data_IF_079547786046
#
_entry.id   IF_079547786046
#
_cell.length_a   1.000
_cell.length_b   1.000
_cell.length_c   1.000
_cell.angle_alpha   90.00
_cell.angle_beta   90.00
_cell.angle_gamma   90.00
#
_symmetry.space_group_name_H-M   'P 1'
#
loop_
_entity.id
_entity.type
_entity.pdbx_description
1 polymer ?
#
# COMPACT_ATOMS: atom_id res chain seq x y z
N UNK A 1 -3.23 -20.26 -22.35
CA UNK A 1 -3.29 -21.24 -21.57
C UNK A 1 -4.42 -20.89 -20.07
N UNK A 2 -5.46 -20.97 -20.77
CA UNK A 2 -6.83 -20.53 -19.58
C UNK A 2 -7.40 -22.08 -19.57
N UNK A 3 -6.95 -22.37 -17.68
CA UNK A 3 -7.80 -23.52 -17.21
C UNK A 3 -7.41 -23.72 -15.75
N UNK A 4 -8.25 -23.57 -14.84
CA UNK A 4 -8.06 -23.95 -13.51
C UNK A 4 -6.90 -23.11 -12.88
N UNK A 5 -7.28 -21.57 -12.23
CA UNK A 5 -6.88 -21.06 -11.07
C UNK A 5 -8.62 -20.91 -10.16
N UNK A 6 -8.98 -21.68 -9.31
CA UNK A 6 -9.58 -21.80 -8.59
C UNK A 6 -9.54 -20.34 -7.85
N UNK A 7 -10.66 -19.69 -8.20
CA UNK A 7 -10.22 -17.81 -7.44
C UNK A 7 -10.76 -18.00 -5.90
N UNK A 8 -9.64 -17.99 -5.27
CA UNK A 8 -9.23 -18.26 -3.90
C UNK A 8 -9.58 -16.57 -3.31
N UNK A 9 -10.55 -15.98 -3.27
CA UNK A 9 -10.57 -14.60 -3.14
C UNK A 9 -9.97 -14.20 -1.52
N UNK A 10 -9.76 -15.26 -0.75
CA UNK A 10 -9.23 -14.71 0.56
C UNK A 10 -8.73 -16.43 0.37
N UNK A 11 -7.66 -17.02 1.37
CA UNK A 11 -7.11 -17.71 1.87
C UNK A 11 -6.61 -17.93 3.28
N UNK A 12 -7.03 -18.94 4.64
CA UNK A 12 -6.02 -18.50 5.91
C UNK A 12 -5.19 -20.04 5.72
N UNK A 13 -4.00 -19.23 6.30
CA UNK A 13 -2.98 -20.14 6.78
C UNK A 13 -2.72 -20.40 8.46
N UNK A 14 -3.25 -21.78 8.99
CA UNK A 14 -3.26 -22.05 10.48
C UNK A 14 -1.78 -22.59 10.30
N UNK A 15 -1.35 -22.75 11.60
CA UNK A 15 0.27 -23.45 12.04
C UNK A 15 0.07 -24.69 12.37
N UNK A 16 -1.38 -25.20 12.47
CA UNK A 16 -2.10 -26.24 13.57
C UNK A 16 -1.29 -27.35 12.75
N UNK A 17 -1.25 -27.30 11.54
CA UNK A 17 -0.59 -28.95 10.92
C UNK A 17 0.65 -28.91 10.46
N UNK A 18 1.33 -27.53 10.20
CA UNK A 18 2.64 -28.21 8.57
C UNK A 18 3.26 -28.07 10.61
N UNK A 19 4.55 -29.39 11.08
CA UNK A 19 5.47 -29.78 11.55
C UNK A 19 6.20 -28.10 11.59
N UNK A 20 6.06 -27.07 10.94
CA UNK A 20 7.30 -26.08 10.94
C UNK A 20 6.95 -25.05 12.52
N UNK A 21 8.36 -25.38 12.47
CA UNK A 21 8.25 -24.37 14.21
C UNK A 21 8.47 -22.55 13.32
N UNK A 22 7.92 -21.88 14.47
CA UNK A 22 8.26 -20.28 14.15
C UNK A 22 9.21 -19.96 14.60
N UNK A 23 9.91 -19.19 14.29
CA UNK A 23 11.51 -18.50 14.13
C UNK A 23 11.19 -17.97 15.83
N UNK A 24 12.43 -17.63 16.08
CA UNK A 24 11.90 -16.96 17.79
C UNK A 24 11.51 -15.01 17.59
N UNK A 25 10.85 -14.62 18.72
CA UNK A 25 10.85 -13.30 18.20
C UNK A 25 11.94 -12.36 17.83
N UNK A 26 12.08 -11.82 16.92
CA UNK A 26 13.35 -11.01 16.48
C UNK A 26 13.72 -9.97 17.70
N UNK A 27 14.97 -9.36 17.61
CA UNK A 27 14.77 -8.20 18.46
C UNK A 27 15.47 -7.27 17.24
N UNK A 28 14.70 -5.99 17.02
CA UNK A 28 14.76 -5.30 15.87
C UNK A 28 15.81 -4.09 16.02
N UNK A 29 16.85 -4.31 17.20
CA UNK A 29 17.49 -3.31 17.95
C UNK A 29 18.67 -4.04 17.53
N UNK A 30 18.84 -5.18 17.32
CA UNK A 30 19.98 -5.81 16.60
C UNK A 30 20.14 -5.82 15.06
N UNK A 31 19.11 -5.57 14.60
CA UNK A 31 19.15 -5.55 12.87
C UNK A 31 19.22 -7.20 12.27
N UNK A 32 17.74 -8.16 13.01
CA UNK A 32 17.50 -9.45 13.26
C UNK A 32 18.19 -9.70 10.88
N UNK A 33 17.92 -9.56 10.71
CA UNK A 33 17.72 -9.96 8.95
C UNK A 33 19.12 -9.46 8.66
N UNK A 34 20.01 -9.07 8.99
CA UNK A 34 20.66 -8.46 8.17
C UNK A 34 21.87 -9.91 7.39
N UNK A 35 21.93 -9.16 6.59
CA UNK A 35 23.65 -10.21 5.62
C UNK A 35 24.30 -9.13 5.21
N UNK A 36 25.51 -9.80 4.69
CA UNK A 36 26.35 -9.03 3.49
C UNK A 36 25.62 -8.06 1.91
N UNK A 37 24.58 -9.08 2.05
CA UNK A 37 24.21 -8.78 0.40
C UNK A 37 22.69 -7.91 1.15
N UNK A 38 22.07 -6.81 0.66
CA UNK A 38 21.39 -6.17 0.93
C UNK A 38 19.80 -6.45 0.42
N UNK A 39 19.94 -7.62 -0.54
CA UNK A 39 18.72 -8.01 -1.67
C UNK A 39 18.64 -9.75 -0.33
N UNK A 40 19.42 -10.09 0.02
CA UNK A 40 19.35 -11.08 0.93
C UNK A 40 18.54 -10.90 2.64
N UNK A 41 19.13 -9.66 2.12
CA UNK A 41 18.69 -9.11 4.20
C UNK A 41 16.97 -8.75 3.73
N UNK A 42 16.73 -8.33 2.32
CA UNK A 42 15.05 -7.75 2.31
C UNK A 42 14.75 -9.35 2.23
N UNK A 43 15.18 -10.05 1.17
CA UNK A 43 14.08 -11.31 1.51
C UNK A 43 14.07 -12.37 2.21
N UNK A 44 14.79 -12.12 3.76
CA UNK A 44 14.57 -12.55 4.84
C UNK A 44 14.11 -12.00 5.58
N UNK A 45 13.75 -10.75 5.60
CA UNK A 45 12.44 -10.24 6.57
C UNK A 45 11.51 -10.08 5.49
N UNK A 46 11.52 -10.34 4.49
CA UNK A 46 9.82 -10.43 3.77
C UNK A 46 9.91 -12.03 3.95
N UNK A 47 10.46 -13.05 3.80
CA UNK A 47 10.00 -14.39 4.59
C UNK A 47 9.85 -15.04 5.92
N UNK A 48 10.50 -13.73 6.87
CA UNK A 48 9.81 -14.26 7.16
C UNK A 48 8.24 -13.17 8.28
N UNK A 49 8.65 -12.11 7.71
CA UNK A 49 7.33 -11.52 7.69
C UNK A 49 5.82 -12.23 7.38
N UNK A 50 5.92 -13.15 6.06
CA UNK A 50 4.73 -13.91 6.12
C UNK A 50 4.80 -15.22 6.12
N UNK A 51 5.73 -15.68 7.47
CA UNK A 51 5.72 -17.29 7.69
C UNK A 51 4.40 -17.88 8.33
N UNK A 52 3.70 -18.86 7.72
CA UNK A 52 4.28 -20.08 7.39
C UNK A 52 4.38 -20.05 5.75
N UNK A 53 3.68 -19.12 5.21
CA UNK A 53 3.93 -18.97 3.49
C UNK A 53 5.33 -18.53 3.07
N UNK A 54 5.54 -19.09 2.12
CA UNK A 54 6.77 -19.04 1.34
C UNK A 54 6.27 -17.69 0.43
N UNK A 55 7.53 -17.25 -0.03
CA UNK A 55 7.43 -16.16 -0.64
C UNK A 55 7.22 -16.24 -2.16
N UNK A 56 7.73 -16.88 -2.51
CA UNK A 56 7.43 -17.61 -4.26
C UNK A 56 5.35 -17.81 -4.11
N UNK A 57 4.97 -18.44 -3.11
CA UNK A 57 3.98 -18.74 -3.38
C UNK A 57 2.96 -17.84 -2.78
N UNK A 58 3.60 -16.68 -2.00
CA UNK A 58 3.15 -15.55 -1.73
C UNK A 58 2.78 -15.00 -2.86
N UNK A 59 3.75 -14.43 -3.82
CA UNK A 59 3.27 -13.52 -4.73
C UNK A 59 3.30 -14.24 -6.14
N UNK A 60 3.03 -15.85 -6.29
CA UNK A 60 2.00 -16.43 -7.21
C UNK A 60 0.82 -16.58 -6.89
N UNK A 61 0.16 -16.74 -5.87
CA UNK A 61 -1.36 -17.09 -5.48
C UNK A 61 -2.06 -16.06 -4.80
N UNK A 62 -1.28 -14.90 -4.14
CA UNK A 62 -1.63 -13.69 -3.26
C UNK A 62 -1.22 -12.65 -3.53
N UNK A 63 -0.16 -12.19 -3.71
CA UNK A 63 0.11 -10.61 -4.29
C UNK A 63 -1.16 -10.24 -5.32
N UNK A 64 -1.77 -8.67 -5.15
CA UNK A 64 -2.79 -8.45 -6.27
C UNK A 64 -3.94 -9.74 -6.39
N UNK A 65 -3.75 -10.47 -5.93
CA UNK A 65 -5.14 -11.32 -5.98
C UNK A 65 -5.75 -11.94 -4.81
N UNK A 66 -5.28 -12.20 -3.90
CA UNK A 66 -6.63 -12.40 -2.79
C UNK A 66 -5.99 -12.29 -1.43
N UNK A 67 -6.57 -11.75 -0.59
CA UNK A 67 -6.50 -11.43 1.02
C UNK A 67 -5.56 -12.64 1.33
N UNK A 68 -4.66 -12.54 2.66
CA UNK A 68 -3.92 -13.72 2.96
C UNK A 68 -3.99 -13.41 4.77
N UNK A 69 -4.52 -14.54 5.29
CA UNK A 69 -4.18 -14.26 6.87
C UNK A 69 -3.55 -15.83 7.50
N UNK A 70 -2.19 -15.56 7.96
CA UNK A 70 -1.71 -15.78 9.06
C UNK A 70 -1.99 -16.13 10.11
N UNK A 71 -2.09 -17.54 10.95
CA UNK A 71 -2.30 -17.27 12.44
C UNK A 71 -1.37 -18.02 12.99
N UNK A 72 -0.98 -17.42 13.77
CA UNK A 72 0.68 -17.83 14.05
C UNK A 72 0.56 -18.16 15.90
N UNK A 73 -0.75 -18.17 16.62
CA UNK A 73 -0.64 -18.56 17.85
C UNK A 73 0.60 -18.34 18.85
N UNK A 74 1.17 -17.23 18.51
CA UNK A 74 2.46 -16.82 18.67
C UNK A 74 2.43 -15.05 19.31
N UNK A 75 2.34 -14.69 20.22
CA UNK A 75 1.54 -13.60 20.76
C UNK A 75 2.95 -12.42 20.71
N UNK A 76 3.75 -12.86 20.97
CA UNK A 76 5.37 -12.18 21.06
C UNK A 76 5.80 -12.35 19.28
N UNK A 77 5.52 -12.74 18.56
CA UNK A 77 5.99 -12.79 17.21
C UNK A 77 6.78 -11.93 16.33
N UNK A 78 6.21 -10.84 16.66
CA UNK A 78 6.59 -9.24 16.12
C UNK A 78 7.81 -8.75 17.16
N UNK A 79 8.08 -9.53 18.44
CA UNK A 79 9.17 -9.06 18.90
C UNK A 79 8.78 -7.56 19.57
N UNK A 80 9.81 -6.97 19.67
CA UNK A 80 9.85 -5.48 19.78
C UNK A 80 9.55 -4.43 18.91
N UNK A 81 9.14 -4.65 17.51
CA UNK A 81 8.80 -4.05 16.03
C UNK A 81 8.29 -2.74 16.87
N UNK A 82 7.16 -2.22 17.30
CA UNK A 82 6.55 -1.37 18.44
C UNK A 82 5.43 -2.11 18.93
N UNK A 83 5.33 -0.78 20.48
CA UNK A 83 4.01 -1.18 21.31
C UNK A 83 3.48 0.21 21.50
N UNK A 84 2.29 0.06 22.56
CA UNK A 84 1.93 1.13 22.72
C UNK A 84 2.66 1.87 23.68
N UNK A 85 3.23 1.23 24.64
CA UNK A 85 4.72 1.73 25.60
C UNK A 85 5.49 2.41 24.38
N UNK A 86 6.00 2.25 23.20
CA UNK A 86 6.92 3.19 22.23
C UNK A 86 6.51 4.00 21.61
N UNK A 87 4.38 3.90 21.49
CA UNK A 87 3.93 5.28 21.32
C UNK A 87 3.75 6.13 22.35
N UNK A 88 3.74 6.06 23.09
CA UNK A 88 3.47 6.93 24.71
C UNK A 88 5.09 7.74 24.47
N UNK A 89 6.20 6.53 24.45
CA UNK A 89 7.52 7.54 24.58
C UNK A 89 7.52 8.77 23.50
N UNK A 90 7.06 8.08 22.33
CA UNK A 90 7.35 8.97 21.29
C UNK A 90 6.20 10.23 21.35
N UNK A 91 5.23 10.32 21.09
CA UNK A 91 4.22 11.80 22.04
C UNK A 91 5.08 12.06 22.85
N UNK A 92 5.51 11.66 23.81
CA UNK A 92 6.04 12.65 24.85
C UNK A 92 7.53 13.26 24.76
N UNK A 93 8.01 12.75 23.80
CA UNK A 93 9.49 13.48 23.60
C UNK A 93 9.80 13.68 22.07
N UNK A 94 8.16 13.90 21.47
CA UNK A 94 8.34 14.66 20.28
C UNK A 94 7.57 15.61 20.03
N UNK A 95 7.52 16.68 18.93
CA UNK A 95 6.86 17.90 18.83
C UNK A 95 5.72 16.73 17.90
N UNK A 96 4.67 16.12 17.93
CA UNK A 96 3.36 15.95 17.28
C UNK A 96 2.40 16.44 16.90
N UNK A 97 1.98 16.77 15.63
CA UNK A 97 0.73 17.80 14.99
C UNK A 97 -0.42 16.74 14.71
N UNK A 98 -1.66 17.03 15.06
CA UNK A 98 -2.97 16.72 14.66
C UNK A 98 -2.86 16.71 13.29
N UNK A 99 -3.65 15.76 12.49
CA UNK A 99 -3.35 15.74 10.56
C UNK A 99 -2.32 15.27 10.32
N UNK A 100 -0.83 15.84 10.73
CA UNK A 100 -0.22 15.24 10.17
C UNK A 100 0.49 13.91 10.80
N UNK A 101 0.66 13.97 11.68
CA UNK A 101 0.91 12.53 12.69
C UNK A 101 -0.20 11.74 13.26
N UNK A 102 -0.69 12.30 14.05
CA UNK A 102 -1.84 11.69 14.57
C UNK A 102 -3.01 12.43 14.31
N UNK A 103 -4.30 11.01 13.55
CA UNK A 103 -5.54 11.15 13.37
C UNK A 103 -6.15 10.77 14.54
N UNK A 104 -7.59 11.25 14.99
CA UNK A 104 -8.45 10.32 16.08
C UNK A 104 -9.46 10.18 15.07
N UNK A 105 -10.03 8.93 15.25
CA UNK A 105 -11.25 8.28 14.65
C UNK A 105 -11.96 7.81 15.17
N UNK A 106 -13.54 7.90 14.86
CA UNK A 106 -14.65 6.89 15.58
C UNK A 106 -15.42 6.50 14.33
N UNK A 107 -15.66 5.37 14.59
CA UNK A 107 -17.23 4.94 13.38
C UNK A 107 -17.92 4.05 14.54
N UNK A 108 -18.94 5.20 14.51
CA UNK A 108 -20.39 4.29 15.12
C UNK A 108 -21.89 5.00 14.74
N UNK A 109 -22.59 3.78 15.06
CA UNK A 109 -23.82 4.31 14.01
C UNK A 109 -23.77 4.35 12.23
N UNK A 110 -23.29 3.49 11.73
CA UNK A 110 -22.80 4.16 10.59
C UNK A 110 -21.99 5.09 9.85
N UNK A 111 -21.47 6.33 10.95
CA UNK A 111 -20.75 7.12 10.18
C UNK A 111 -19.74 7.09 10.39
N UNK A 112 -18.87 7.72 10.37
CA UNK A 112 -17.02 8.13 10.66
C UNK A 112 -16.75 9.54 10.84
N UNK A 113 -16.09 9.40 12.06
CA UNK A 113 -16.05 11.11 12.57
C UNK A 113 -14.81 10.91 12.64
N UNK A 114 -14.10 12.54 11.94
CA UNK A 114 -12.72 12.77 12.92
C UNK A 114 -12.56 13.91 13.76
N UNK A 115 -11.75 13.61 15.31
CA UNK A 115 -11.86 14.54 16.01
C UNK A 115 -10.55 14.69 16.31
N UNK A 116 -9.87 15.14 15.26
CA UNK A 116 -8.62 15.89 15.51
C UNK A 116 -8.76 17.07 16.38
N UNK A 117 -7.84 17.18 17.21
CA UNK A 117 -7.65 19.02 17.57
C UNK A 117 -6.54 19.56 16.60
N UNK A 118 -6.48 20.86 17.05
CA UNK A 118 -5.45 21.63 16.35
C UNK A 118 -4.01 21.76 16.98
N UNK A 119 -3.17 21.45 16.27
CA UNK A 119 -1.29 21.74 16.55
C UNK A 119 -1.27 20.45 16.94
N UNK A 120 -0.36 21.11 18.36
CA UNK A 120 0.45 19.81 18.94
C UNK A 120 -0.43 19.02 19.89
N UNK A 121 -0.05 17.63 19.43
CA UNK A 121 -0.56 16.31 20.16
C UNK A 121 0.05 16.58 21.66
N UNK A 122 -0.77 16.16 23.08
CA UNK A 122 -0.28 16.21 24.14
C UNK A 122 -0.25 14.41 24.71
N UNK A 123 0.31 13.90 25.53
CA UNK A 123 -0.24 12.31 25.80
C UNK A 123 -1.48 12.14 26.90
N UNK A 124 -1.76 13.70 27.72
CA UNK A 124 -2.74 13.05 28.41
C UNK A 124 -4.29 13.90 27.61
N UNK A 125 -4.30 14.33 26.60
CA UNK A 125 -5.10 14.51 25.48
C UNK A 125 -5.90 13.41 25.04
N UNK A 126 -4.07 12.85 24.14
CA UNK A 126 -4.64 11.26 23.54
C UNK A 126 -5.55 10.27 25.07
N UNK A 127 -4.84 10.04 25.67
CA UNK A 127 -5.08 9.14 27.53
C UNK A 127 -6.91 9.53 26.75
N UNK A 128 -7.74 11.07 27.04
CA UNK A 128 -9.13 10.91 27.27
C UNK A 128 -9.36 10.58 26.16
N UNK A 129 -8.69 10.86 24.53
CA UNK A 129 -9.42 10.48 23.33
C UNK A 129 -9.60 8.82 23.52
N UNK A 130 -9.07 8.37 23.69
CA UNK A 130 -9.22 7.00 23.88
C UNK A 130 -10.03 6.30 25.26
N UNK A 131 -9.88 6.90 25.88
CA UNK A 131 -11.12 6.55 27.12
C UNK A 131 -12.77 7.17 26.55
N UNK A 132 -12.41 8.13 25.94
CA UNK A 132 -14.33 8.02 25.01
C UNK A 132 -14.33 7.54 23.84
N UNK A 133 -13.61 6.08 23.78
CA UNK A 133 -13.92 5.00 22.76
C UNK A 133 -13.38 5.54 21.25
N UNK A 134 -12.52 6.46 21.24
CA UNK A 134 -12.02 6.79 20.00
C UNK A 134 -10.53 5.84 19.79
N UNK A 135 -10.18 5.92 18.22
CA UNK A 135 -9.42 4.81 17.79
C UNK A 135 -7.83 6.23 17.62
N UNK A 136 -6.49 5.88 17.82
CA UNK A 136 -5.74 7.11 17.55
C UNK A 136 -5.66 6.35 16.10
N UNK A 137 -4.65 6.87 15.10
CA UNK A 137 -3.94 6.44 14.07
C UNK A 137 -2.67 7.23 14.36
N UNK A 138 -1.52 6.53 13.97
CA UNK A 138 -0.14 7.66 13.90
C UNK A 138 0.62 7.08 12.54
N UNK A 139 0.68 8.48 12.07
CA UNK A 139 1.00 7.98 10.49
C UNK A 139 2.66 8.47 10.60
N UNK A 140 3.38 7.74 9.74
CA UNK A 140 4.86 7.65 9.43
C UNK A 140 5.83 7.63 10.23
N UNK A 141 5.52 6.36 11.61
CA UNK A 141 6.16 6.13 12.50
C UNK A 141 7.48 5.69 12.45
N UNK A 142 7.99 5.17 11.19
CA UNK A 142 9.04 4.97 11.17
C UNK A 142 10.25 6.44 10.92
N UNK A 143 8.94 7.83 10.75
CA UNK A 143 10.17 8.91 11.48
C UNK A 143 10.47 8.65 12.86
N UNK A 144 10.49 8.01 13.86
CA UNK A 144 10.22 8.36 14.86
C UNK A 144 10.88 7.39 15.73
N UNK A 145 11.34 6.01 15.11
CA UNK A 145 11.20 4.74 15.70
C UNK A 145 11.90 4.08 14.56
N UNK A 146 13.07 3.68 14.92
CA UNK A 146 13.87 2.96 13.61
C UNK A 146 14.04 1.79 13.93
N UNK A 147 13.72 0.98 14.88
CA UNK A 147 12.70 -0.30 14.56
C UNK A 147 11.98 -0.32 13.31
N UNK A 148 11.06 0.60 13.42
CA UNK A 148 10.17 0.49 12.28
C UNK A 148 10.54 0.74 10.86
N UNK A 149 11.38 1.93 10.61
CA UNK A 149 12.38 2.55 9.90
C UNK A 149 12.80 1.63 9.00
N UNK A 150 14.10 0.66 9.61
CA UNK A 150 14.80 -0.59 9.60
C UNK A 150 13.86 -1.43 8.45
N UNK A 151 12.67 -1.72 9.50
CA UNK A 151 12.04 -2.83 8.81
C UNK A 151 11.86 -2.36 7.73
N UNK A 152 11.03 -1.25 7.82
CA UNK A 152 10.57 -0.18 6.06
C UNK A 152 11.66 -0.13 5.18
N UNK A 153 12.86 0.09 5.12
CA UNK A 153 13.87 0.31 4.46
C UNK A 153 14.40 -0.70 3.73
N UNK A 154 14.19 -2.06 4.70
CA UNK A 154 14.43 -3.52 4.39
C UNK A 154 13.72 -3.81 3.48
N UNK A 155 12.66 -4.02 3.24
CA UNK A 155 11.54 -4.39 2.17
C UNK A 155 11.18 -3.35 1.49
N UNK A 156 11.44 -2.14 1.42
CA UNK A 156 11.46 -1.28 -0.23
C UNK A 156 12.62 -1.78 -1.02
N UNK A 157 13.63 -2.49 -0.79
CA UNK A 157 14.50 -2.80 -1.58
C UNK A 157 14.26 -4.31 -2.11
N UNK A 158 13.50 -5.23 -1.67
CA UNK A 158 12.52 -6.30 -2.49
C UNK A 158 11.41 -5.94 -3.34
N UNK A 159 10.63 -4.88 -2.39
CA UNK A 159 9.33 -4.23 -3.62
C UNK A 159 9.99 -3.09 -4.45
N UNK A 160 11.04 -2.57 -5.02
CA UNK A 160 11.65 -1.64 -5.56
C UNK A 160 11.02 0.17 -5.58
N UNK A 161 9.47 -0.19 -4.78
CA UNK A 161 8.95 0.76 -4.37
C UNK A 161 8.90 1.05 -2.92
N UNK A 162 8.28 2.88 -2.74
CA UNK A 162 8.29 2.99 -1.30
C UNK A 162 7.53 2.23 -0.19
N UNK A 163 8.12 1.43 1.08
CA UNK A 163 7.02 1.12 2.24
C UNK A 163 7.04 2.03 2.72
N UNK A 164 5.83 2.19 3.52
CA UNK A 164 5.04 3.02 5.13
C UNK A 164 5.08 2.34 5.71
N UNK A 165 4.24 2.78 6.72
CA UNK A 165 4.12 2.29 7.92
C UNK A 165 2.89 3.49 8.32
N UNK A 166 1.69 3.00 9.13
CA UNK A 166 1.10 3.66 9.89
C UNK A 166 0.39 2.52 11.25
N UNK A 167 0.11 2.97 12.04
CA UNK A 167 0.02 2.51 13.48
C UNK A 167 -1.84 2.63 13.85
N UNK A 168 -2.53 1.87 14.41
CA UNK A 168 -3.93 2.19 14.64
C UNK A 168 -4.11 1.64 16.40
N UNK A 169 -4.24 1.96 17.24
CA UNK A 169 -4.82 2.22 18.63
C UNK A 169 -6.12 1.98 18.34
N UNK A 170 -6.75 1.25 19.06
CA UNK A 170 -8.09 1.22 18.78
C UNK A 170 -8.56 0.19 20.62
N UNK A 171 -9.54 1.25 21.32
CA UNK A 171 -9.91 0.99 22.83
C UNK A 171 -10.67 0.18 22.29
N UNK A 172 -11.15 -1.05 23.68
CA UNK A 172 -12.44 -1.38 23.69
C UNK A 172 -13.88 -1.80 23.55
N UNK A 173 -14.39 -2.29 22.90
CA UNK A 173 -15.29 -2.05 22.62
C UNK A 173 -16.02 -1.04 21.69
N UNK A 174 -15.06 -0.76 19.99
CA UNK A 174 -15.25 -0.05 19.60
C UNK A 174 -14.82 0.02 18.09
N UNK A 175 -14.68 0.98 17.04
CA UNK A 175 -14.25 0.91 16.06
C UNK A 175 -13.91 2.34 15.16
N UNK A 176 -12.77 2.86 14.73
CA UNK A 176 -12.43 3.91 14.08
C UNK A 176 -12.86 4.20 12.86
N UNK A 177 -12.90 3.34 11.34
CA UNK A 177 -13.06 3.69 10.07
C UNK A 177 -14.07 3.01 9.92
N UNK A 178 -14.95 3.62 9.05
CA UNK A 178 -15.83 3.19 8.04
C UNK A 178 -15.43 2.13 7.38
N UNK A 179 -16.01 1.06 6.67
CA UNK A 179 -15.15 0.35 5.49
C UNK A 179 -14.77 0.83 4.40
N UNK A 180 -14.00 0.79 3.80
CA UNK A 180 -13.28 1.61 2.81
C UNK A 180 -12.11 0.51 1.66
N UNK A 181 -11.91 0.83 0.66
CA UNK A 181 -10.45 -0.04 0.49
C UNK A 181 -9.19 1.20 0.18
N UNK A 182 -8.19 1.25 0.05
CA UNK A 182 -6.90 2.12 0.30
C UNK A 182 -6.42 1.79 -1.21
N UNK A 183 -5.76 2.38 -1.70
CA UNK A 183 -4.68 2.47 -3.06
C UNK A 183 -3.50 1.43 -3.06
N UNK A 184 -3.00 0.82 -1.45
CA UNK A 184 -2.14 0.27 -1.31
C UNK A 184 -2.37 -1.14 -1.11
N UNK A 185 -1.15 -1.88 -1.55
CA UNK A 185 -1.04 -3.54 -0.83
C UNK A 185 -0.89 -3.50 0.52
N UNK A 186 -1.57 -3.61 1.52
CA UNK A 186 -1.60 -3.67 3.19
C UNK A 186 -1.25 -4.95 3.59
N UNK A 187 -0.13 -4.39 4.84
CA UNK A 187 0.28 -6.06 5.39
C UNK A 187 0.45 -5.72 6.79
N UNK A 188 -1.22 -6.28 7.71
CA UNK A 188 -0.99 -5.94 8.67
C UNK A 188 -1.09 -6.75 9.89
N UNK A 189 0.25 -6.12 10.38
CA UNK A 189 0.92 -7.00 11.68
C UNK A 189 0.51 -6.47 12.98
N UNK A 190 -0.36 -7.84 13.68
CA UNK A 190 -0.96 -7.41 14.79
C UNK A 190 0.06 -7.46 15.89
N UNK A 191 -0.23 -6.86 16.68
CA UNK A 191 1.14 -6.09 17.56
C UNK A 191 0.66 -6.62 19.21
N UNK A 192 -0.65 -6.15 19.13
CA UNK A 192 -1.47 -6.29 21.10
C UNK A 192 -2.77 -6.13 20.59
N UNK A 193 -2.99 -7.20 21.75
CA UNK A 193 -4.61 -7.59 21.66
C UNK A 193 -5.33 -7.83 20.62
N UNK A 194 -6.81 -8.33 19.93
CA UNK A 194 -7.07 -8.36 19.37
C UNK A 194 -8.29 -7.63 18.16
N UNK A 195 -8.08 -7.92 17.15
CA UNK A 195 -9.38 -6.92 16.49
C UNK A 195 -10.60 -7.89 15.68
N UNK A 196 -11.69 -7.77 15.44
CA UNK A 196 -12.65 -8.50 14.41
C UNK A 196 -12.39 -7.55 12.77
N UNK A 197 -12.14 -8.35 12.17
CA UNK A 197 -11.73 -8.04 10.81
C UNK A 197 -12.48 -8.40 9.76
N UNK A 198 -13.37 -7.41 9.24
CA UNK A 198 -14.31 -8.01 7.59
C UNK A 198 -13.12 -7.70 6.70
N UNK A 199 -13.54 -8.61 5.26
CA UNK A 199 -12.69 -8.22 4.54
C UNK A 199 -13.36 -8.75 3.36
N UNK A 200 -13.60 -8.02 2.05
CA UNK A 200 -14.51 -8.25 0.85
C UNK A 200 -13.82 -8.02 -0.52
N UNK A 201 -13.61 -8.75 -1.25
CA UNK A 201 -13.31 -8.38 -2.81
C UNK A 201 -14.04 -7.58 -3.59
N UNK A 202 -13.14 -7.12 -4.56
CA UNK A 202 -13.67 -6.18 -5.43
C UNK A 202 -14.96 -6.98 -6.01
N UNK A 203 -16.06 -6.36 -6.11
CA UNK A 203 -17.02 -6.91 -6.85
C UNK A 203 -17.26 -6.89 -8.65
N UNK A 204 -16.91 -5.94 -8.84
CA UNK A 204 -16.67 -5.56 -10.40
C UNK A 204 -14.77 -5.18 -10.75
N UNK A 205 -14.47 -5.61 -12.28
CA UNK A 205 -13.58 -5.35 -12.99
C UNK A 205 -12.59 -3.63 -12.34
N UNK A 206 -14.00 -2.81 -12.77
CA UNK A 206 -13.65 -1.12 -11.90
C UNK A 206 -12.96 -0.70 -10.73
N UNK A 207 -13.23 -1.69 -9.48
CA UNK A 207 -13.05 -1.69 -8.45
C UNK A 207 -11.63 -2.25 -7.86
N UNK A 208 -10.85 -3.89 -9.06
CA UNK A 208 -9.82 -4.18 -8.86
C UNK A 208 -8.99 -3.25 -9.03
N UNK A 209 -7.78 -3.18 -8.06
CA UNK A 209 -6.64 -2.92 -8.11
C UNK A 209 -6.90 -1.11 -8.31
N UNK A 210 -7.48 -0.45 -7.66
CA UNK A 210 -7.79 1.05 -7.82
C UNK A 210 -6.27 1.51 -7.93
N UNK A 211 -6.41 3.08 -8.14
CA UNK A 211 -4.99 3.93 -8.06
C UNK A 211 -5.45 4.76 -6.87
N UNK A 212 -6.49 4.89 -6.64
CA UNK A 212 -6.96 5.78 -5.52
C UNK A 212 -7.85 5.21 -4.29
N UNK A 213 -7.73 5.91 -3.51
CA UNK A 213 -8.33 5.19 -2.04
C UNK A 213 -9.99 5.50 -2.33
N UNK A 214 -10.31 4.44 -1.49
CA UNK A 214 -12.48 4.81 -1.29
C UNK A 214 -12.46 5.96 -0.74
N UNK A 215 -13.84 6.29 -0.87
CA UNK A 215 -14.60 7.07 0.26
C UNK A 215 -15.20 5.98 1.47
N UNK A 216 -15.56 6.46 2.46
CA UNK A 216 -16.34 5.47 3.84
C UNK A 216 -17.50 5.16 2.63
N UNK A 217 -17.90 3.60 2.67
CA UNK A 217 -19.31 2.73 2.80
C UNK A 217 -19.72 2.99 3.26
N UNK A 218 -20.89 2.81 3.42
CA UNK A 218 -22.20 3.03 4.28
C UNK A 218 -22.67 1.56 4.41
N UNK A 219 -23.51 0.80 5.52
CA UNK A 219 -24.04 -0.20 5.69
C UNK A 219 -24.44 -0.71 4.48
N UNK A 220 -25.42 -0.06 4.16
CA UNK A 220 -25.97 -0.41 2.84
C UNK A 220 -25.23 -0.66 1.66
N UNK A 221 -24.14 0.08 1.43
CA UNK A 221 -23.30 -0.15 0.17
C UNK A 221 -22.63 -1.56 0.81
N UNK A 222 -22.51 -2.00 1.81
CA UNK A 222 -21.93 -3.47 2.01
C UNK A 222 -23.13 -4.93 2.15
N UNK A 223 -23.98 -4.52 2.21
CA UNK A 223 -25.16 -5.10 2.22
C UNK A 223 -25.38 -6.78 0.98
N UNK A 224 -24.85 -6.50 -0.10
CA UNK A 224 -24.67 -7.12 -0.93
C UNK A 224 -22.86 -7.85 -1.32
N UNK A 225 -22.36 -7.29 -0.92
CA UNK A 225 -20.54 -6.98 -1.02
C UNK A 225 -20.24 -8.88 -0.47
N UNK A 226 -19.59 -9.32 -1.32
CA UNK A 226 -19.39 -10.68 -0.42
C UNK A 226 -17.79 -10.65 0.09
N UNK A 227 -18.33 -11.12 1.33
CA UNK A 227 -17.78 -11.05 2.19
C UNK A 227 -16.86 -12.36 2.09
N UNK A 228 -15.40 -12.67 1.84
CA UNK A 228 -13.85 -13.74 1.78
C UNK A 228 -13.43 -13.31 2.86
N UNK A 229 -13.62 -12.63 4.28
CA UNK A 229 -12.84 -13.24 5.34
C UNK A 229 -13.74 -12.38 6.57
N UNK A 230 -13.83 -13.07 7.74
CA UNK A 230 -14.76 -12.55 8.80
C UNK A 230 -14.08 -13.14 10.20
N UNK A 231 -13.39 -12.66 10.83
CA UNK A 231 -12.69 -13.06 12.21
C UNK A 231 -11.86 -12.19 12.75
N UNK A 232 -11.54 -12.68 14.31
CA UNK A 232 -10.43 -12.27 14.84
C UNK A 232 -9.15 -12.20 14.50
N UNK A 233 -8.34 -11.31 14.41
CA UNK A 233 -6.96 -11.27 13.94
C UNK A 233 -6.42 -11.17 15.68
N UNK A 234 -5.30 -11.75 16.05
CA UNK A 234 -4.68 -11.49 17.09
C UNK A 234 -3.06 -11.54 17.44
N UNK A 235 -2.86 -11.02 18.22
CA UNK A 235 -0.91 -10.25 18.88
C UNK A 235 -0.72 -11.53 18.17
N UNK A 236 0.43 -11.60 17.07
CA UNK A 236 1.39 -12.39 16.22
C UNK A 236 0.88 -12.62 14.90
N UNK A 237 -0.75 -12.26 14.58
CA UNK A 237 -0.87 -13.07 13.54
C UNK A 237 -0.74 -12.50 12.60
N UNK A 238 -0.73 -12.27 10.80
CA UNK A 238 -0.70 -10.91 9.86
C UNK A 238 -2.21 -11.23 8.71
N UNK A 239 -2.41 -10.18 8.44
CA UNK A 239 -3.36 -9.76 7.27
C UNK A 239 -2.93 -9.36 6.40
N UNK A 240 -2.42 -9.86 5.42
CA UNK A 240 -2.53 -9.39 3.51
C UNK A 240 -3.29 -9.03 3.45
N UNK A 241 -4.00 -7.80 2.48
CA UNK A 241 -4.98 -7.02 2.08
C UNK A 241 -4.74 -6.58 0.43
N UNK A 242 -4.90 -6.78 -0.81
CA UNK A 242 -4.57 -6.10 -1.81
C UNK A 242 -4.99 -5.32 -1.57
N UNK A 243 -4.85 -3.70 -2.63
CA UNK A 243 -5.65 -2.74 -2.69
C UNK A 243 -6.79 -3.27 -3.77
N UNK A 244 -7.67 -2.48 -3.53
CA UNK A 244 -9.33 -2.40 -4.09
C UNK A 244 -9.93 -2.97 -2.72
N UNK A 245 -9.79 -4.06 -2.24
CA UNK A 245 -10.38 -5.25 -1.04
C UNK A 245 -10.84 -4.34 0.18
N UNK A 246 -12.18 -4.46 0.49
CA UNK A 246 -12.78 -3.65 0.94
C UNK A 246 -12.88 -4.04 2.59
N UNK A 247 -12.35 -3.56 3.46
CA UNK A 247 -12.60 -3.92 4.79
C UNK A 247 -12.62 -3.37 6.06
N UNK A 248 -13.01 -3.59 7.58
CA UNK A 248 -13.32 -2.51 8.32
C UNK A 248 -13.10 -3.52 9.60
N UNK A 249 -12.86 -3.07 10.75
CA UNK A 249 -12.63 -3.55 11.89
C UNK A 249 -12.98 -2.86 13.31
N UNK A 250 -13.81 -4.27 14.14
CA UNK A 250 -13.76 -3.28 15.05
C UNK A 250 -13.37 -4.48 16.32
N UNK A 251 -13.17 -3.26 17.55
CA UNK A 251 -12.28 -3.95 18.56
C UNK A 251 -13.42 -5.02 19.41
N UNK A 252 -13.01 -6.25 20.49
CA UNK A 252 -14.03 -7.04 21.15
C UNK A 252 -14.47 -5.59 22.66
N UNK A 253 -15.17 -6.45 23.59
CA UNK A 253 -15.61 -5.43 24.86
C UNK A 253 -14.16 -4.99 25.77
N UNK A 254 -13.72 -6.18 25.79
CA UNK A 254 -12.24 -6.57 26.74
C UNK A 254 -11.25 -6.20 26.85
N UNK A 255 -10.99 -6.15 25.68
CA UNK A 255 -9.29 -5.71 25.40
C UNK A 255 -9.13 -4.62 24.22
N UNK A 256 -7.96 -4.13 24.06
CA UNK A 256 -7.33 -3.06 22.66
C UNK A 256 -7.36 -4.10 21.72
N UNK A 257 -6.99 -3.12 21.07
CA UNK A 257 -6.26 -3.08 19.67
C UNK A 257 -5.20 -2.75 18.85
N UNK A 258 -3.77 -2.98 19.07
CA UNK A 258 -3.06 -2.27 18.62
C UNK A 258 -2.37 -3.03 17.25
N UNK A 259 -2.43 -2.40 16.08
CA UNK A 259 -1.68 -3.16 14.89
C UNK A 259 -0.73 -1.83 13.94
N UNK A 260 0.50 -2.72 13.29
CA UNK A 260 0.58 -1.80 12.35
C UNK A 260 0.44 -2.32 11.08
N UNK A 261 0.27 -1.07 9.97
CA UNK A 261 0.11 -1.77 8.48
C UNK A 261 1.20 -1.43 8.06
N UNK A 262 2.09 -2.43 7.16
CA UNK A 262 2.94 -1.70 6.35
C UNK A 262 2.72 -1.82 5.13
N UNK A 263 2.82 -0.82 4.29
CA UNK A 263 1.89 -0.46 2.98
C UNK A 263 3.37 -0.50 2.02
N UNK A 264 2.51 -0.74 0.89
CA UNK A 264 3.44 -0.91 -0.87
C UNK A 264 2.54 -0.89 -1.65
N UNK A 265 3.56 -0.25 -2.76
CA UNK A 265 3.06 -0.25 -4.21
C UNK A 265 2.18 1.20 -4.33
N UNK A 266 1.96 1.96 -3.70
CA UNK A 266 1.17 3.49 -4.08
C UNK A 266 1.70 3.84 -5.28
N UNK A 267 1.01 4.14 -6.31
CA UNK A 267 1.48 4.81 -8.06
C UNK A 267 2.87 4.45 -8.30
N UNK A 268 2.50 2.86 -8.14
CA UNK A 268 3.74 1.73 -8.36
C UNK A 268 3.18 0.47 -9.60
N UNK A 269 2.09 1.47 -10.07
CA UNK A 269 1.56 0.38 -11.72
C UNK A 269 2.29 0.99 -13.15
N UNK A 270 1.57 0.05 -13.78
CA UNK A 270 1.82 -0.18 -15.76
C UNK A 270 1.52 1.14 -15.24
N UNK A 271 0.14 1.60 -15.42
CA UNK A 271 -0.30 3.18 -15.42
C UNK A 271 0.67 3.92 -15.18
N UNK A 272 1.27 3.96 -13.64
CA UNK A 272 2.50 5.05 -13.37
C UNK A 272 3.23 5.02 -14.13
N UNK A 273 4.10 4.35 -14.54
CA UNK A 273 5.25 3.90 -15.84
C UNK A 273 4.71 4.48 -17.21
N UNK A 274 3.47 4.06 -17.69
CA UNK A 274 3.07 4.49 -18.94
C UNK A 274 3.13 6.35 -18.63
N UNK A 275 2.69 6.66 -17.39
CA UNK A 275 2.32 8.16 -17.45
C UNK A 275 3.83 8.75 -17.56
N UNK A 276 4.71 8.15 -17.29
CA UNK A 276 6.00 9.08 -17.39
C UNK A 276 6.73 8.28 -18.51
N UNK A 277 6.75 7.59 -18.91
CA UNK A 277 7.38 6.47 -20.51
C UNK A 277 6.94 7.50 -21.65
N UNK A 278 5.38 7.77 -21.47
CA UNK A 278 4.89 8.20 -23.13
C UNK A 278 5.18 9.96 -23.18
N UNK A 279 5.60 10.29 -22.41
CA UNK A 279 5.90 12.08 -22.60
C UNK A 279 7.29 12.10 -23.12
N UNK A 280 8.00 11.23 -22.46
CA UNK A 280 9.87 11.34 -22.99
C UNK A 280 9.69 10.40 -24.17
N UNK A 281 8.80 9.88 -24.33
CA UNK A 281 9.15 9.20 -25.97
C UNK A 281 8.33 10.06 -26.88
N UNK A 282 7.47 10.81 -26.85
CA UNK A 282 6.54 11.92 -27.94
C UNK A 282 7.73 12.99 -27.83
N UNK A 283 8.52 13.20 -27.06
CA UNK A 283 9.41 13.94 -26.62
C UNK A 283 10.51 13.86 -27.62
N UNK A 284 10.92 12.66 -27.67
CA UNK A 284 11.99 11.50 -28.23
C UNK A 284 11.81 11.99 -30.02
N UNK A 285 10.27 11.76 -29.79
CA UNK A 285 9.57 11.45 -31.21
C UNK A 285 10.09 13.10 -32.05
N UNK A 286 9.25 14.08 -31.42
CA UNK A 286 9.57 15.10 -32.08
C UNK A 286 10.72 15.63 -32.26
N UNK A 287 11.74 15.64 -31.21
CA UNK A 287 13.32 16.13 -31.42
C UNK A 287 13.92 15.09 -33.18
N UNK A 288 13.54 13.99 -33.22
CA UNK A 288 14.47 12.98 -34.56
C UNK A 288 13.11 13.02 -35.40
N UNK A 289 12.03 13.14 -35.33
CA UNK A 289 10.98 13.03 -36.71
C UNK A 289 10.61 14.24 -36.75
N UNK A 290 10.55 15.12 -38.03
CA UNK A 290 10.07 16.56 -38.07
C UNK A 290 8.36 16.48 -38.33
N UNK A 291 7.85 15.54 -38.52
CA UNK A 291 6.54 15.31 -39.19
C UNK A 291 6.02 15.31 -38.05
N UNK A 292 6.22 15.11 -37.10
CA UNK A 292 5.72 15.55 -35.35
C UNK A 292 5.86 16.68 -35.08
N UNK A 293 6.45 17.58 -35.54
CA UNK A 293 6.53 18.73 -35.14
C UNK A 293 5.37 20.17 -36.76
N UNK A 294 4.54 18.95 -36.87
CA UNK A 294 3.95 19.99 -38.32
C UNK A 294 2.96 20.39 -37.16
N UNK A 295 2.10 21.43 -37.77
CA UNK A 295 0.91 22.35 -37.00
C UNK A 295 -0.24 21.14 -37.54
N UNK A 296 -1.52 21.33 -36.36
CA UNK A 296 -2.91 20.87 -36.73
C UNK A 296 -3.50 21.41 -37.46
N UNK A 297 -4.31 20.46 -38.40
CA UNK A 297 -4.80 21.39 -39.01
C UNK A 297 -5.88 22.63 -38.70
N UNK A 298 -5.86 23.39 -39.74
CA UNK A 298 -6.70 24.89 -39.28
C UNK A 298 -7.60 24.42 -39.03
N UNK A 299 -8.67 25.05 -38.08
CA UNK A 299 -10.30 24.90 -38.03
C UNK A 299 -10.30 23.32 -36.80
N UNK A 300 -9.22 22.74 -36.92
CA UNK A 300 -9.66 21.37 -36.16
C UNK A 300 -10.60 21.38 -35.03
N UNK A 301 -10.72 22.68 -34.49
CA UNK A 301 -12.18 22.45 -33.56
C UNK A 301 -13.12 22.16 -33.53
N UNK A 302 -13.46 22.71 -35.29
CA UNK A 302 -15.13 22.78 -36.22
C UNK A 302 -15.07 21.49 -36.74
N UNK A 303 -13.95 20.05 -36.64
CA UNK A 303 -13.68 18.98 -37.18
C UNK A 303 -13.98 17.68 -36.40
N UNK A 304 -14.19 17.97 -35.14
CA UNK A 304 -14.62 16.68 -34.71
C UNK A 304 -14.95 17.13 -32.78
N UNK A 305 -15.27 16.61 -32.26
CA UNK A 305 -14.84 16.66 -31.03
C UNK A 305 -15.62 15.60 -29.60
N UNK A 306 -15.66 15.75 -28.58
CA UNK A 306 -16.96 15.03 -27.65
C UNK A 306 -18.38 15.60 -27.76
N UNK A 307 -18.03 17.03 -27.78
CA UNK A 307 -19.47 18.16 -28.53
C UNK A 307 -19.63 18.28 -29.76
N UNK A 308 -20.84 17.17 -30.30
CA UNK A 308 -21.41 16.91 -31.86
C UNK A 308 -21.06 17.97 -32.50
N UNK A 309 -20.45 18.13 -34.06
CA UNK A 309 -20.37 19.60 -34.68
C UNK A 309 -20.73 18.83 -36.03
N UNK A 310 -21.10 19.95 -36.41
CA UNK A 310 -21.65 19.64 -38.06
C UNK A 310 -20.60 19.91 -39.19
N UNK A 311 -19.74 18.86 -39.49
CA UNK A 311 -18.30 19.36 -40.27
C UNK A 311 -19.02 19.25 -41.90
N UNK A 312 -18.85 20.04 -42.62
CA UNK A 312 -19.29 19.48 -44.14
C UNK A 312 -18.18 18.48 -44.62
N UNK A 313 -17.52 18.32 -44.06
CA UNK A 313 -16.30 17.14 -44.96
C UNK A 313 -15.87 16.01 -43.53
N UNK A 314 -16.63 15.96 -42.73
CA UNK A 314 -16.76 15.22 -41.61
C UNK A 314 -15.88 13.62 -42.09
N UNK A 315 -16.67 12.64 -42.80
CA UNK A 315 -16.23 11.60 -43.41
C UNK A 315 -14.99 11.31 -44.30
N UNK A 316 -14.38 12.58 -44.98
CA UNK A 316 -13.19 12.65 -45.31
C UNK A 316 -12.02 13.06 -44.45
N UNK A 317 -12.66 13.80 -43.02
CA UNK A 317 -11.49 14.27 -41.93
C UNK A 317 -11.22 12.93 -41.07
N UNK A 318 -12.20 12.06 -40.91
CA UNK A 318 -12.68 11.40 -39.96
C UNK A 318 -11.17 10.15 -40.40
N UNK A 319 -11.44 9.78 -42.11
CA UNK A 319 -10.48 8.83 -42.38
C UNK A 319 -8.62 8.93 -42.36
N UNK A 320 -8.56 10.77 -42.78
CA UNK A 320 -7.79 11.04 -43.14
C UNK A 320 -6.93 11.15 -41.81
N UNK A 321 -7.86 11.75 -40.64
CA UNK A 321 -7.15 12.33 -39.36
C UNK A 321 -6.62 11.05 -38.76
N UNK A 322 -7.67 9.87 -38.78
CA UNK A 322 -7.58 8.78 -38.23
C UNK A 322 -5.90 8.09 -39.27
N UNK A 323 -6.09 8.31 -39.80
CA UNK A 323 -4.67 7.77 -40.60
C UNK A 323 -3.57 8.02 -40.55
N UNK A 324 -3.53 9.38 -40.25
CA UNK A 324 -2.49 10.42 -39.82
C UNK A 324 -1.79 9.88 -38.28
N UNK A 325 -3.11 10.09 -37.30
CA UNK A 325 -2.88 9.51 -35.97
C UNK A 325 -2.06 8.19 -36.07
N UNK A 326 -2.94 7.46 -36.01
CA UNK A 326 -2.40 5.96 -36.36
C UNK A 326 -1.07 5.82 -37.05
N UNK A 327 -0.87 6.54 -37.99
CA UNK A 327 0.58 6.42 -38.06
C UNK A 327 1.69 6.80 -37.48
N UNK A 328 1.32 7.79 -36.29
CA UNK A 328 2.64 8.40 -35.39
C UNK A 328 2.13 7.46 -34.31
N UNK A 329 1.14 6.78 -34.05
CA UNK A 329 0.76 6.18 -33.10
C UNK A 329 1.53 4.78 -33.21
N UNK A 330 1.72 4.06 -34.12
CA UNK A 330 2.71 3.10 -35.01
C UNK A 330 4.15 3.38 -34.32
N UNK A 331 4.34 4.74 -35.24
CA UNK A 331 5.75 4.98 -34.94
C UNK A 331 6.17 5.21 -33.41
N UNK A 332 5.32 5.90 -32.15
CA UNK A 332 5.30 5.38 -31.70
C UNK A 332 5.36 4.70 -30.16
N UNK A 333 4.58 3.55 -31.12
CA UNK A 333 4.90 2.24 -30.49
C UNK A 333 6.16 1.24 -30.57
N UNK A 334 6.58 1.88 -31.92
CA UNK A 334 8.35 0.92 -32.08
C UNK A 334 9.45 1.97 -31.45
N UNK A 335 9.00 3.31 -31.18
CA UNK A 335 10.10 4.15 -29.93
C UNK A 335 9.63 3.54 -28.81
N UNK A 336 8.63 3.48 -28.19
CA UNK A 336 8.38 2.51 -26.66
C UNK A 336 9.15 1.17 -26.56
N UNK A 337 9.20 0.94 -27.56
CA UNK A 337 10.15 -0.82 -27.39
C UNK A 337 11.51 -0.40 -27.38
N UNK A 338 11.97 0.98 -28.04
CA UNK A 338 13.42 1.06 -27.86
C UNK A 338 13.88 2.07 -26.50
N UNK A 339 12.30 2.65 -25.90
CA UNK A 339 12.99 3.50 -24.26
C UNK A 339 12.53 2.48 -23.38
N UNK A 340 11.87 1.28 -23.24
CA UNK A 340 11.50 0.22 -22.26
C UNK A 340 12.64 0.71 -20.75
N UNK A 341 13.56 0.78 -21.16
CA UNK A 341 14.65 0.76 -20.09
C UNK A 341 14.68 1.78 -19.59
N UNK A 342 14.45 3.06 -20.30
CA UNK A 342 14.61 4.45 -19.44
C UNK A 342 13.47 4.62 -18.98
N UNK A 343 11.97 4.04 -19.08
CA UNK A 343 11.06 3.59 -18.44
C UNK A 343 11.67 3.44 -16.94
N UNK A 344 11.67 2.01 -16.61
CA UNK A 344 12.80 1.32 -15.71
C UNK A 344 13.46 2.87 -14.64
N UNK A 345 14.24 3.29 -15.43
CA UNK A 345 15.49 4.27 -14.94
C UNK A 345 14.40 5.29 -14.28
N UNK A 346 13.47 6.04 -15.06
CA UNK A 346 12.68 7.07 -14.54
C UNK A 346 12.55 6.71 -13.12
N UNK A 347 11.27 5.20 -13.25
CA UNK A 347 10.99 4.51 -11.97
C UNK A 347 11.56 4.39 -10.75
N UNK A 348 12.80 3.94 -11.25
CA UNK A 348 13.65 4.10 -10.07
C UNK A 348 14.37 5.13 -9.74
N UNK A 349 14.29 6.64 -10.37
CA UNK A 349 14.59 7.64 -10.06
C UNK A 349 13.26 7.69 -9.20
N UNK A 350 12.73 8.18 -9.95
CA UNK A 350 11.35 8.46 -8.64
C UNK A 350 11.34 7.39 -7.31
N UNK A 351 11.52 6.20 -7.35
CA UNK A 351 11.69 5.49 -6.22
C UNK A 351 13.03 5.92 -5.32
N UNK A 352 14.18 6.39 -5.77
CA UNK A 352 15.53 7.09 -4.99
C UNK A 352 14.49 8.28 -3.99
N UNK A 353 14.41 9.01 -5.03
CA UNK A 353 13.72 10.72 -4.24
C UNK A 353 12.74 10.38 -2.84
N UNK A 354 11.77 8.68 -3.21
CA UNK A 354 11.02 8.80 -2.14
C UNK A 354 11.16 7.58 -1.18
N UNK A 355 12.58 6.90 -1.56
CA UNK A 355 13.14 5.85 -0.52
C UNK A 355 13.33 6.19 1.22
N UNK A 356 13.23 5.37 2.27
CA UNK A 356 13.82 5.55 3.41
C UNK A 356 15.74 5.59 2.81
N UNK A 357 16.26 6.43 3.98
CA UNK A 357 17.85 6.71 3.80
C UNK A 357 17.94 5.13 4.53
N UNK A 358 18.70 4.28 3.44
CA UNK A 358 19.34 3.07 4.41
C UNK A 358 19.83 3.49 5.66
N UNK A 359 20.00 1.86 6.70
CA UNK A 359 20.22 2.02 7.80
C UNK A 359 21.59 1.14 8.34
N UNK A 360 22.70 1.60 8.23
CA UNK A 360 23.79 1.24 7.78
C UNK A 360 24.32 0.36 9.51
N UNK A 361 23.97 -1.10 9.01
CA UNK A 361 24.88 -1.74 10.03
C UNK A 361 26.11 -1.19 10.57
N UNK A 362 26.95 -2.22 12.01
CA UNK A 362 28.05 -1.46 12.64
C UNK A 362 29.24 -2.11 11.14
N UNK A 363 29.07 -3.04 10.34
CA UNK A 363 30.33 -3.50 9.61
C UNK A 363 29.68 -2.69 8.60
N UNK A 364 28.81 -2.08 7.29
CA UNK A 364 28.91 -0.90 7.18
C UNK A 364 29.39 0.04 7.43
N UNK A 365 28.81 0.61 8.71
CA UNK A 365 29.75 2.35 8.92
C UNK A 365 31.20 1.86 9.19
N UNK A 366 31.49 0.95 9.70
CA UNK A 366 33.09 0.72 9.47
C UNK A 366 33.55 0.83 8.42
N UNK A 367 33.06 0.36 7.12
CA UNK A 367 33.52 0.58 5.94
C UNK A 367 33.32 1.69 5.15
N UNK A 368 32.71 3.09 5.88
CA UNK A 368 33.04 3.87 5.45
C UNK A 368 34.31 5.12 5.67
N UNK A 369 34.89 3.81 6.46
CA UNK A 369 35.99 5.29 7.25
C UNK A 369 37.63 4.21 6.35
N UNK A 370 37.54 3.36 5.43
CA UNK A 370 38.26 3.00 5.16
C UNK A 370 38.07 2.93 3.36
#
# INVERSE_FOLDING_TARGET
>A
MSSLRANRMSAVFQLVRSGATLPPPPDFDSFPFTDNDSSITATRAFAWMITPCNVQKFFRDFFQNGALILKRKAPNYYGNLFSTQSFVEVVQNNYLEYGTNINIAKYKDGVRFTMNGSGRVYPNHLKEQIALGRSVQFVNPQTFVDRVWYLCEVLQEMFGCFIGANTYLTPPGSAGFAPHWDDIDAFLLQLEGKKYWKVYAPDSINEKLPRESSGNFTDDDMKNRKLTYEGWIEAGDLLYIPRGFIHQATTSNDVHSLHITISSGRHWSFADLMDKLVPEAVTTLAKNRWEMRKSLPVGMLDMGGVADTDYRLDELFEEKWKAVLESHLTVLQNSLKKVCDGGIDIMAREFMKTALPPMLTDVCQRLQYT
#
